data_IF_978699910563
#
_entry.id   IF_978699910563
#
_cell.length_a   1.000
_cell.length_b   1.000
_cell.length_c   1.000
_cell.angle_alpha   90.00
_cell.angle_beta   90.00
_cell.angle_gamma   90.00
#
_symmetry.space_group_name_H-M   'P 1'
#
loop_
_entity.id
_entity.type
_entity.pdbx_description
1 polymer ?
#
# COMPACT_ATOMS: atom_id res chain seq x y z
N UNK A 1 -42.34 6.65 10.87
CA UNK A 1 -41.74 7.92 10.91
C UNK A 1 -42.02 8.49 9.44
N UNK A 2 -42.60 9.33 8.97
CA UNK A 2 -42.46 9.83 7.77
C UNK A 2 -41.22 10.61 7.39
N UNK A 3 -41.16 11.03 6.31
CA UNK A 3 -40.44 11.78 5.69
C UNK A 3 -39.98 13.27 6.60
N UNK A 4 -40.79 13.48 6.58
CA UNK A 4 -40.69 15.46 7.58
C UNK A 4 -40.44 14.91 8.72
N UNK A 5 -39.99 13.86 9.80
CA UNK A 5 -39.80 13.77 10.43
C UNK A 5 -37.72 13.67 10.81
N UNK A 6 -37.23 13.62 9.44
CA UNK A 6 -35.91 13.91 9.55
C UNK A 6 -35.08 14.89 8.72
N UNK A 7 -35.64 16.07 8.86
CA UNK A 7 -35.93 17.52 9.10
C UNK A 7 -35.34 18.28 9.98
N UNK A 8 -35.18 17.64 11.07
CA UNK A 8 -34.66 18.69 12.30
C UNK A 8 -33.85 18.49 13.09
N UNK A 9 -32.29 18.02 12.64
CA UNK A 9 -31.15 18.08 13.76
C UNK A 9 -30.91 19.25 12.92
N UNK A 10 -30.71 20.31 13.34
CA UNK A 10 -30.05 21.98 12.73
C UNK A 10 -28.69 21.49 12.66
N UNK A 11 -28.10 21.67 11.11
CA UNK A 11 -26.60 21.60 11.21
C UNK A 11 -26.39 22.59 11.87
N UNK A 12 -25.39 22.71 12.76
CA UNK A 12 -24.62 22.90 13.74
C UNK A 12 -23.28 23.76 12.88
N UNK A 13 -22.87 25.00 14.07
CA UNK A 13 -22.11 25.63 13.15
C UNK A 13 -20.79 24.98 12.74
N UNK A 14 -20.34 25.06 11.56
CA UNK A 14 -18.79 24.54 10.85
C UNK A 14 -18.15 24.74 11.50
N UNK A 15 -17.15 24.47 12.30
CA UNK A 15 -16.21 24.80 12.78
C UNK A 15 -14.88 24.45 11.47
N UNK A 16 -14.47 25.59 11.53
CA UNK A 16 -12.95 25.36 10.59
C UNK A 16 -12.55 24.97 11.20
N UNK A 17 -11.22 23.60 10.86
CA UNK A 17 -10.12 23.07 11.07
C UNK A 17 -8.99 24.03 11.01
N UNK A 18 -8.78 24.99 10.27
CA UNK A 18 -7.46 26.00 9.35
C UNK A 18 -7.14 26.42 10.30
N UNK A 19 -7.42 26.85 11.84
CA UNK A 19 -6.81 27.69 12.88
C UNK A 19 -6.47 26.92 14.01
N UNK A 20 -5.05 27.32 14.76
CA UNK A 20 -5.20 26.94 16.21
C UNK A 20 -6.26 27.15 17.21
N UNK A 21 -6.69 26.75 17.83
CA UNK A 21 -7.71 26.71 18.78
C UNK A 21 -7.08 27.76 19.69
N UNK A 22 -8.22 28.66 20.02
CA UNK A 22 -7.70 29.91 21.12
C UNK A 22 -8.38 28.62 22.14
N UNK A 23 -7.76 28.64 23.05
CA UNK A 23 -7.74 28.26 24.57
C UNK A 23 -8.22 26.16 25.15
N UNK A 24 -6.65 26.43 26.36
CA UNK A 24 -7.30 25.28 27.06
C UNK A 24 -7.22 24.05 27.36
N UNK A 25 -6.98 23.31 26.64
CA UNK A 25 -6.12 21.46 26.28
C UNK A 25 -5.44 21.37 25.41
N UNK A 26 -3.93 21.16 25.35
CA UNK A 26 -3.26 20.54 24.44
C UNK A 26 -3.81 19.43 24.15
N UNK A 27 -4.12 19.00 23.03
CA UNK A 27 -4.34 17.16 22.38
C UNK A 27 -3.12 16.71 22.84
N UNK A 28 -3.49 15.39 22.73
CA UNK A 28 -2.50 14.33 23.56
C UNK A 28 -1.33 14.29 22.21
N UNK A 29 -0.13 14.72 22.41
CA UNK A 29 1.45 15.02 21.42
C UNK A 29 1.00 13.60 21.25
N UNK A 30 2.38 13.65 19.75
CA UNK A 30 2.75 12.94 19.17
C UNK A 30 4.32 12.86 19.05
N UNK A 31 4.84 12.19 19.51
CA UNK A 31 6.38 11.71 19.87
C UNK A 31 6.78 10.33 18.40
N UNK A 32 6.96 10.78 17.59
CA UNK A 32 6.81 9.60 16.45
C UNK A 32 7.55 8.46 16.63
N UNK A 33 9.07 8.79 16.89
CA UNK A 33 9.89 8.06 16.87
C UNK A 33 10.11 7.07 18.50
N UNK A 34 9.08 7.92 19.78
CA UNK A 34 9.27 7.24 20.47
C UNK A 34 8.61 5.42 20.97
N UNK A 35 10.05 5.04 21.31
CA UNK A 35 9.83 3.34 21.49
C UNK A 35 8.53 3.41 22.31
N UNK A 36 8.20 3.68 24.01
CA UNK A 36 7.14 3.43 24.12
C UNK A 36 6.03 3.74 23.85
N UNK A 37 4.57 3.11 23.57
CA UNK A 37 3.59 3.73 22.69
C UNK A 37 2.90 4.88 23.49
N UNK A 38 2.71 4.74 24.81
CA UNK A 38 2.69 6.07 25.78
C UNK A 38 3.46 6.84 25.48
N UNK A 39 3.85 7.24 25.46
CA UNK A 39 5.09 8.46 25.04
C UNK A 39 4.90 8.72 23.52
N UNK A 40 4.75 7.78 22.42
CA UNK A 40 4.56 8.46 21.37
C UNK A 40 3.09 8.71 20.98
N UNK A 41 1.98 8.35 21.86
CA UNK A 41 0.89 9.00 22.11
C UNK A 41 0.29 8.06 20.76
N UNK A 42 -1.56 8.89 20.76
CA UNK A 42 -2.19 8.17 19.83
C UNK A 42 -2.50 9.13 18.55
N UNK A 43 -2.58 8.50 17.58
CA UNK A 43 -3.25 9.15 16.02
C UNK A 43 -4.32 9.77 16.57
N UNK A 44 -4.95 11.14 16.05
CA UNK A 44 -6.61 10.78 16.63
C UNK A 44 -6.78 12.31 15.53
N UNK A 45 -7.41 12.10 14.54
CA UNK A 45 -7.73 12.64 13.63
C UNK A 45 -9.35 12.53 13.95
N UNK A 46 -10.34 12.89 14.68
CA UNK A 46 -11.46 13.38 15.27
C UNK A 46 -12.33 13.89 14.50
N UNK A 47 -13.74 13.49 14.40
CA UNK A 47 -14.42 13.89 13.32
C UNK A 47 -15.70 14.99 14.43
N UNK A 48 -15.56 14.61 15.29
CA UNK A 48 -16.48 15.03 16.24
C UNK A 48 -16.03 15.60 17.63
N UNK A 49 -14.89 15.59 17.98
CA UNK A 49 -14.13 16.48 18.92
C UNK A 49 -12.71 17.41 18.49
N UNK A 50 -12.75 18.24 17.76
CA UNK A 50 -11.75 18.98 17.07
C UNK A 50 -10.68 19.28 18.11
N UNK A 51 -10.81 19.35 18.97
CA UNK A 51 -9.79 19.94 20.03
C UNK A 51 -9.11 18.72 20.20
N UNK A 52 -9.52 17.23 20.45
CA UNK A 52 -8.75 16.27 20.20
C UNK A 52 -7.70 15.82 19.36
N UNK A 53 -8.18 16.50 18.24
CA UNK A 53 -7.03 16.27 16.99
C UNK A 53 -6.03 16.76 16.81
N UNK A 54 -4.91 15.56 16.89
CA UNK A 54 -3.20 15.72 16.61
C UNK A 54 -2.77 15.11 15.17
N UNK A 55 -3.65 15.30 14.38
CA UNK A 55 -3.80 14.60 13.13
C UNK A 55 -4.48 15.46 12.21
N UNK A 56 -3.97 15.40 10.93
CA UNK A 56 -4.54 16.55 9.43
C UNK A 56 -4.90 15.12 9.23
N UNK A 57 -6.31 15.58 8.24
CA UNK A 57 -7.30 14.42 7.17
C UNK A 57 -8.62 13.47 8.64
N UNK A 58 -8.27 12.68 8.32
CA UNK A 58 -9.48 11.99 9.07
C UNK A 58 -9.05 10.67 9.29
N UNK A 59 -9.77 9.38 9.84
CA UNK A 59 -9.52 8.10 9.76
C UNK A 59 -9.89 7.55 8.57
N UNK A 60 -9.85 6.03 8.21
CA UNK A 60 -10.89 5.33 6.80
C UNK A 60 -10.22 5.74 5.89
N UNK A 61 -8.95 6.64 5.57
CA UNK A 61 -8.11 6.38 4.57
C UNK A 61 -9.52 7.16 3.39
N UNK A 62 -8.93 6.33 1.93
CA UNK A 62 -10.07 6.66 0.69
C UNK A 62 -11.10 6.46 0.93
N UNK A 63 -11.54 6.20 1.65
CA UNK A 63 -13.38 6.16 2.33
C UNK A 63 -13.84 6.78 3.16
N UNK A 64 -12.90 7.96 3.59
CA UNK A 64 -13.05 8.73 3.92
C UNK A 64 -14.71 9.72 3.25
N UNK A 65 -14.65 9.81 2.17
CA UNK A 65 -15.72 10.35 1.21
C UNK A 65 -17.02 9.83 1.44
N UNK A 66 -16.54 8.00 1.23
CA UNK A 66 -17.97 7.63 1.28
C UNK A 66 -18.74 7.34 2.81
N UNK A 67 -17.80 7.86 3.95
CA UNK A 67 -18.57 7.88 5.06
C UNK A 67 -19.25 8.96 5.26
N UNK A 68 -18.57 10.65 4.36
CA UNK A 68 -19.17 11.22 4.68
C UNK A 68 -20.51 11.41 3.71
N UNK A 69 -20.72 10.85 2.64
CA UNK A 69 -21.93 10.58 2.44
C UNK A 69 -22.82 9.52 3.15
N UNK A 70 -22.34 8.65 3.72
CA UNK A 70 -23.02 7.64 4.33
C UNK A 70 -24.15 8.71 5.59
N UNK A 71 -23.41 9.43 6.16
CA UNK A 71 -23.29 10.52 7.04
C UNK A 71 -24.78 11.63 6.26
N UNK A 72 -24.14 12.11 5.31
CA UNK A 72 -25.25 12.97 4.73
C UNK A 72 -26.56 12.29 4.38
N UNK A 73 -26.62 11.65 4.09
CA UNK A 73 -27.60 9.77 3.32
C UNK A 73 -28.58 9.67 4.77
N UNK A 74 -27.67 10.13 6.03
CA UNK A 74 -28.30 10.02 7.24
C UNK A 74 -28.31 8.09 7.82
N UNK A 75 -27.52 7.24 6.89
CA UNK A 75 -26.94 6.27 7.05
C UNK A 75 -26.38 5.36 8.33
N UNK A 76 -25.48 6.56 8.45
CA UNK A 76 -24.62 6.85 9.45
C UNK A 76 -25.11 7.92 10.64
N UNK A 77 -24.60 7.49 11.83
CA UNK A 77 -24.81 8.71 12.79
C UNK A 77 -22.81 9.49 13.02
N UNK A 78 -23.21 10.84 12.99
CA UNK A 78 -22.03 11.81 12.63
C UNK A 78 -20.84 11.55 13.48
N UNK A 79 -21.75 11.02 14.56
CA UNK A 79 -21.49 10.56 16.38
C UNK A 79 -20.64 9.54 16.59
N UNK A 80 -21.26 8.57 15.97
CA UNK A 80 -20.90 7.19 15.96
C UNK A 80 -19.68 6.77 16.41
N UNK A 81 -19.40 6.01 17.72
CA UNK A 81 -18.44 5.45 18.08
C UNK A 81 -18.37 4.15 18.00
N UNK A 82 -16.91 3.25 16.83
CA UNK A 82 -17.25 2.15 16.92
C UNK A 82 -17.09 1.64 18.07
N UNK A 83 -17.31 0.21 17.86
CA UNK A 83 -17.60 -0.57 19.22
C UNK A 83 -15.80 -1.81 18.72
N UNK A 84 -15.06 -1.56 19.15
CA UNK A 84 -13.59 -2.23 19.40
C UNK A 84 -13.60 -3.71 20.27
N UNK A 85 -14.75 -3.93 20.79
CA UNK A 85 -14.65 -5.32 21.58
C UNK A 85 -14.52 -6.26 20.74
N UNK A 86 -13.36 -7.42 21.18
CA UNK A 86 -13.42 -8.46 20.14
C UNK A 86 -12.63 -8.42 18.65
N UNK A 87 -12.05 -6.83 18.51
CA UNK A 87 -11.28 -6.48 17.32
C UNK A 87 -9.69 -6.89 17.29
N UNK A 88 -9.34 -7.29 18.45
CA UNK A 88 -7.92 -7.72 18.92
C UNK A 88 -7.12 -8.12 17.74
N UNK A 89 -6.20 -8.32 16.86
CA UNK A 89 -5.33 -9.14 15.87
C UNK A 89 -5.39 -10.86 16.86
N UNK A 90 -5.23 -11.49 15.63
CA UNK A 90 -5.38 -12.80 16.41
C UNK A 90 -3.66 -13.29 16.36
N UNK A 91 -2.93 -12.41 15.66
CA UNK A 91 -1.36 -12.53 15.85
C UNK A 91 -0.65 -10.89 16.25
N UNK A 92 -0.06 -11.12 17.14
CA UNK A 92 0.85 -9.79 17.90
C UNK A 92 2.21 -9.80 17.28
N UNK A 93 2.15 -8.31 16.05
CA UNK A 93 3.35 -7.91 15.33
C UNK A 93 3.91 -7.28 16.06
N UNK A 94 5.36 -7.47 16.48
CA UNK A 94 6.10 -6.08 17.27
C UNK A 94 6.33 -6.48 18.72
N UNK A 95 6.59 -5.43 19.10
CA UNK A 95 7.04 -3.97 18.35
C UNK A 95 8.78 -4.36 18.04
N UNK A 96 8.79 -3.85 17.09
CA UNK A 96 10.47 -4.28 16.26
C UNK A 96 11.21 -2.99 16.59
N UNK A 97 12.80 -2.82 16.51
CA UNK A 97 13.37 -2.39 17.27
C UNK A 97 13.41 -0.51 15.86
N UNK A 98 13.24 -1.11 14.65
CA UNK A 98 12.66 -0.35 13.75
C UNK A 98 12.06 0.93 13.78
N UNK A 99 10.24 0.96 15.19
CA UNK A 99 9.75 1.50 14.97
C UNK A 99 9.97 2.94 15.80
N UNK A 100 11.25 2.33 16.73
CA UNK A 100 11.96 3.78 17.10
C UNK A 100 12.70 4.28 16.25
N UNK A 101 13.24 4.27 15.45
CA UNK A 101 14.33 4.33 14.62
C UNK A 101 13.88 5.46 14.23
N UNK A 102 14.75 6.80 14.19
CA UNK A 102 14.31 8.26 13.75
C UNK A 102 13.90 8.36 11.86
N UNK A 103 13.11 8.39 11.34
CA UNK A 103 12.62 8.14 9.99
C UNK A 103 12.54 6.91 9.01
N UNK A 104 12.81 5.96 10.20
CA UNK A 104 12.77 4.27 9.59
C UNK A 104 11.06 4.31 8.95
N UNK A 105 10.47 4.29 10.05
CA UNK A 105 8.99 4.69 9.37
C UNK A 105 8.61 5.67 9.06
N UNK A 106 7.39 5.84 8.28
CA UNK A 106 7.54 7.66 7.97
C UNK A 106 5.80 7.36 7.63
N UNK A 107 5.66 6.32 6.92
CA UNK A 107 3.91 6.58 5.90
C UNK A 107 3.31 5.52 6.36
N UNK A 108 3.51 4.89 7.82
CA UNK A 108 2.12 3.74 8.59
C UNK A 108 2.38 4.00 9.90
N UNK A 109 1.63 4.26 10.56
CA UNK A 109 1.61 4.29 12.09
C UNK A 109 1.98 2.61 13.10
N UNK A 110 2.75 2.80 13.18
CA UNK A 110 3.42 1.01 13.57
C UNK A 110 3.15 0.75 14.90
N UNK A 111 1.91 1.61 15.59
CA UNK A 111 1.44 1.06 16.84
C UNK A 111 -0.44 0.62 16.11
N UNK A 112 -0.64 1.34 14.97
CA UNK A 112 -2.11 1.18 14.43
C UNK A 112 -3.11 -0.17 14.72
N UNK A 113 -2.59 -1.43 15.05
CA UNK A 113 -3.12 -2.67 15.05
C UNK A 113 -3.17 -2.49 16.64
N UNK A 114 -2.69 -1.97 17.49
CA UNK A 114 -2.50 -2.73 19.06
C UNK A 114 -3.46 -0.89 19.65
N UNK A 115 -4.09 -0.16 18.98
CA UNK A 115 -4.36 1.06 19.82
C UNK A 115 -5.29 0.83 20.58
N UNK A 116 -6.62 -0.27 20.11
CA UNK A 116 -7.86 -0.73 20.92
C UNK A 116 -7.22 -0.59 22.54
N UNK A 117 -6.12 -1.87 22.39
CA UNK A 117 -5.75 -2.37 23.57
C UNK A 117 -4.95 -1.41 24.51
N UNK A 118 -3.75 -0.60 23.64
CA UNK A 118 -2.47 0.25 24.56
C UNK A 118 -3.28 1.65 25.11
N UNK A 119 -4.49 1.76 24.32
CA UNK A 119 -5.31 3.38 24.66
C UNK A 119 -6.83 2.78 24.89
N UNK A 120 -6.74 1.56 25.66
CA UNK A 120 -8.83 1.62 25.94
C UNK A 120 -8.77 2.81 27.11
N UNK A 121 -7.82 3.38 28.07
CA UNK A 121 -8.56 4.00 29.20
C UNK A 121 -8.53 5.69 28.39
N UNK A 122 -7.80 6.24 27.18
CA UNK A 122 -8.20 6.84 26.07
C UNK A 122 -9.47 6.90 25.60
N UNK A 123 -9.81 5.91 24.93
CA UNK A 123 -11.18 5.49 24.43
C UNK A 123 -11.90 5.41 25.21
N UNK A 124 -12.05 4.86 26.42
CA UNK A 124 -13.06 4.73 27.33
C UNK A 124 -13.45 6.93 28.00
N UNK A 125 -12.41 7.24 28.02
CA UNK A 125 -12.80 8.68 27.89
C UNK A 125 -12.99 9.58 27.28
N UNK A 126 -13.15 8.77 26.21
CA UNK A 126 -14.37 9.38 24.61
C UNK A 126 -12.94 10.35 23.88
N UNK A 127 -11.70 9.46 23.79
CA UNK A 127 -11.13 10.28 22.53
C UNK A 127 -10.96 9.44 21.23
N UNK A 128 -11.29 10.00 19.90
CA UNK A 128 -11.69 9.22 19.09
C UNK A 128 -10.63 8.19 18.65
N UNK A 129 -10.22 7.37 18.98
CA UNK A 129 -8.47 6.58 18.76
C UNK A 129 -9.10 6.14 18.04
N UNK A 130 -9.17 5.20 16.44
CA UNK A 130 -8.71 4.25 15.89
C UNK A 130 -8.13 3.48 15.10
N UNK A 131 -8.08 1.82 15.00
CA UNK A 131 -6.60 1.40 14.74
C UNK A 131 -6.94 1.57 13.21
N UNK A 132 -5.43 1.70 12.87
CA UNK A 132 -4.78 2.17 11.31
C UNK A 132 -4.54 1.00 10.70
N UNK A 133 -4.16 -0.04 11.45
CA UNK A 133 -4.15 -1.75 10.88
C UNK A 133 -5.12 -2.70 12.01
N UNK A 134 -5.16 -4.04 10.66
CA UNK A 134 -6.14 -4.73 11.15
C UNK A 134 -5.73 -5.86 10.93
N UNK A 135 -5.53 -7.04 11.32
CA UNK A 135 -4.79 -8.25 11.12
C UNK A 135 -6.08 -8.70 11.55
N UNK A 136 -5.87 -10.27 10.35
CA UNK A 136 -7.25 -11.50 10.65
C UNK A 136 -6.30 -12.97 9.69
N UNK A 137 -6.66 -13.83 10.32
CA UNK A 137 -6.87 -14.91 9.23
C UNK A 137 -7.51 -15.07 8.06
N UNK A 138 -7.53 -15.74 7.03
CA UNK A 138 -8.19 -16.36 5.96
C UNK A 138 -7.73 -17.40 5.22
N UNK A 139 -8.61 -18.11 4.71
CA UNK A 139 -8.06 -18.67 3.62
C UNK A 139 -8.27 -17.96 2.11
N UNK A 140 -7.14 -17.89 0.95
CA UNK A 140 -7.03 -17.47 -0.19
C UNK A 140 -7.18 -18.50 -0.93
N UNK A 141 -7.96 -18.94 -2.46
CA UNK A 141 -7.90 -19.35 -3.38
C UNK A 141 -8.04 -18.60 -4.94
N UNK A 142 -7.02 -19.03 -5.64
CA UNK A 142 -6.94 -18.82 -7.09
C UNK A 142 -7.04 -19.94 -7.93
N UNK A 143 -7.86 -19.60 -9.18
CA UNK A 143 -7.38 -20.45 -10.11
C UNK A 143 -6.32 -21.16 -10.72
N UNK A 144 -5.06 -20.45 -10.77
CA UNK A 144 -3.56 -20.73 -10.78
C UNK A 144 -2.83 -21.59 -10.03
N UNK A 145 -3.89 -21.53 -8.78
CA UNK A 145 -3.26 -22.48 -7.82
C UNK A 145 -3.47 -23.67 -7.87
N UNK A 146 -4.96 -23.78 -8.43
CA UNK A 146 -5.40 -25.50 -8.94
C UNK A 146 -4.23 -26.14 -10.23
N UNK A 147 -4.16 -25.00 -11.08
CA UNK A 147 -3.12 -25.02 -12.28
C UNK A 147 -1.93 -25.39 -11.59
N UNK A 148 -1.05 -24.82 -11.01
CA UNK A 148 -0.04 -24.89 -10.26
C UNK A 148 -0.12 -26.45 -9.80
N UNK A 149 -0.68 -27.22 -8.39
CA UNK A 149 -0.85 -28.65 -8.63
C UNK A 149 -1.51 -29.35 -9.42
N UNK A 150 -2.04 -28.89 -10.58
CA UNK A 150 -2.05 -30.08 -11.36
C UNK A 150 -0.82 -30.33 -12.32
N UNK A 151 0.21 -29.07 -12.28
CA UNK A 151 0.79 -29.62 -13.05
C UNK A 151 2.28 -29.21 -12.40
N UNK A 152 2.07 -30.06 -11.04
CA UNK A 152 3.07 -30.39 -10.44
C UNK A 152 4.04 -29.19 -9.81
N UNK A 153 3.52 -28.54 -9.79
CA UNK A 153 4.58 -27.18 -9.49
C UNK A 153 4.09 -27.15 -7.99
N UNK A 154 2.94 -26.73 -7.66
CA UNK A 154 3.06 -27.13 -5.91
C UNK A 154 2.76 -28.40 -5.74
N UNK A 155 2.58 -28.85 -4.30
CA UNK A 155 2.69 -30.15 -3.68
C UNK A 155 1.37 -29.67 -2.11
N UNK A 156 0.13 -29.66 -2.19
CA UNK A 156 -0.51 -29.56 -0.60
C UNK A 156 0.22 -29.93 0.52
N UNK A 157 0.21 -29.35 1.18
CA UNK A 157 0.74 -30.32 2.52
C UNK A 157 -0.47 -30.55 3.61
N UNK A 158 -1.22 -29.97 3.15
CA UNK A 158 -2.94 -29.92 4.24
C UNK A 158 -2.27 -28.77 5.51
N UNK A 159 -1.54 -28.12 5.22
CA UNK A 159 -1.32 -27.10 6.57
C UNK A 159 -0.89 -25.68 5.92
N UNK A 160 -0.40 -25.65 4.77
CA UNK A 160 -0.41 -24.42 4.35
C UNK A 160 -1.36 -24.33 3.09
N UNK A 161 -0.97 -25.39 2.29
CA UNK A 161 -1.77 -25.62 1.25
C UNK A 161 -2.72 -26.66 1.14
N UNK A 162 -3.64 -26.57 0.61
CA UNK A 162 -4.93 -27.99 0.81
C UNK A 162 -5.53 -27.93 -0.20
N UNK A 163 -5.79 -29.59 -0.54
CA UNK A 163 -6.19 -30.37 -1.31
C UNK A 163 -7.00 -29.38 -2.53
N UNK A 164 -7.98 -28.85 -1.68
CA UNK A 164 -8.65 -27.82 -2.66
C UNK A 164 -7.90 -26.62 -3.27
N UNK A 165 -7.02 -26.48 -2.93
CA UNK A 165 -6.04 -25.05 -3.53
C UNK A 165 -6.13 -24.28 -2.44
N UNK A 166 -7.01 -23.90 -1.21
CA UNK A 166 -6.84 -22.98 -0.16
C UNK A 166 -5.78 -22.84 0.04
N UNK A 167 -5.23 -22.24 0.18
CA UNK A 167 -3.95 -21.13 1.14
C UNK A 167 -4.16 -21.08 2.49
N UNK A 168 -4.02 -21.11 3.45
CA UNK A 168 -3.65 -20.28 5.12
C UNK A 168 -2.86 -18.96 4.89
N UNK A 169 -3.70 -18.10 5.25
CA UNK A 169 -2.54 -16.67 5.32
C UNK A 169 -3.33 -15.76 6.36
N UNK A 170 -2.23 -15.33 7.18
CA UNK A 170 -2.52 -14.31 7.68
C UNK A 170 -2.85 -12.75 6.82
N UNK A 171 -3.46 -11.50 7.19
CA UNK A 171 -3.60 -10.90 6.05
C UNK A 171 -3.69 -9.73 7.32
N UNK A 172 -3.09 -8.46 6.55
CA UNK A 172 -3.06 -7.17 7.17
C UNK A 172 -3.78 -6.41 6.46
N UNK A 173 -4.67 -5.49 6.79
CA UNK A 173 -5.07 -3.84 5.91
C UNK A 173 -4.13 -2.68 7.03
N UNK A 174 -3.52 -2.25 6.01
CA UNK A 174 -2.54 -0.48 6.33
C UNK A 174 -2.76 -0.04 5.49
N UNK A 175 -3.76 1.14 6.34
CA UNK A 175 -4.22 3.00 6.19
C UNK A 175 -2.96 3.32 6.28
N UNK A 176 -2.50 4.38 5.36
CA UNK A 176 -1.63 5.40 5.51
C UNK A 176 -1.77 6.33 6.63
N UNK A 177 -0.64 6.79 7.36
CA UNK A 177 -0.17 7.57 8.46
C UNK A 177 0.93 7.99 8.25
N UNK A 178 0.69 9.17 7.45
CA UNK A 178 2.14 10.13 7.00
C UNK A 178 2.87 11.15 8.04
N UNK A 179 4.28 10.75 8.57
CA UNK A 179 4.70 11.81 9.74
C UNK A 179 5.47 12.77 8.44
N UNK A 180 4.87 13.60 8.61
CA UNK A 180 5.38 15.29 7.53
C UNK A 180 6.50 15.23 7.72
N UNK A 181 7.24 15.82 8.67
CA UNK A 181 8.62 16.12 8.67
C UNK A 181 9.63 14.60 7.70
N UNK A 182 9.48 13.31 8.39
CA UNK A 182 9.94 12.31 7.72
C UNK A 182 9.63 12.02 6.09
N UNK A 183 8.59 12.18 5.79
CA UNK A 183 8.08 12.39 4.43
C UNK A 183 9.10 13.74 3.49
N UNK A 184 8.71 14.62 4.26
CA UNK A 184 10.30 15.84 3.27
C UNK A 184 11.22 15.20 3.61
N UNK A 185 11.85 14.72 4.58
CA UNK A 185 13.60 13.52 4.30
C UNK A 185 13.93 13.00 3.23
N UNK A 186 12.51 11.87 2.99
CA UNK A 186 12.39 11.32 2.55
C UNK A 186 12.59 11.88 1.02
N UNK A 187 11.76 12.75 0.62
CA UNK A 187 11.75 13.05 -1.08
C UNK A 187 12.26 14.45 -0.74
N UNK A 188 13.63 14.29 0.13
CA UNK A 188 14.33 15.40 -0.07
C UNK A 188 13.83 17.08 -0.28
N UNK A 189 13.15 17.78 0.25
CA UNK A 189 12.11 18.62 0.17
C UNK A 189 12.26 18.87 1.23
N UNK A 190 12.02 20.59 1.77
CA UNK A 190 11.45 20.95 2.94
C UNK A 190 10.11 20.41 3.18
N UNK A 191 9.63 20.54 4.37
CA UNK A 191 8.60 20.34 4.85
C UNK A 191 7.57 21.27 4.89
N UNK A 192 7.82 22.55 4.33
CA UNK A 192 6.82 24.41 4.08
C UNK A 192 6.49 23.77 2.64
N UNK A 193 7.54 23.69 1.69
CA UNK A 193 7.16 23.05 0.59
C UNK A 193 6.04 21.66 -0.37
N UNK A 194 6.42 20.48 0.60
CA UNK A 194 5.93 19.36 0.52
C UNK A 194 4.67 19.83 0.96
N UNK A 195 4.11 20.52 2.33
CA UNK A 195 2.97 20.67 2.78
C UNK A 195 1.94 21.48 2.08
N UNK A 196 2.89 22.75 1.36
CA UNK A 196 2.30 23.78 0.70
C UNK A 196 2.45 23.06 -1.22
N UNK A 197 3.05 22.16 -1.28
CA UNK A 197 2.69 21.48 -2.84
C UNK A 197 1.58 20.50 -2.81
N UNK A 198 1.42 19.44 -1.30
CA UNK A 198 0.29 18.72 -1.14
C UNK A 198 -1.09 19.50 -0.77
N UNK A 199 -1.09 20.85 -0.48
CA UNK A 199 -2.76 21.42 -0.47
C UNK A 199 -3.02 22.31 -1.87
N UNK A 200 -2.26 22.89 -2.63
CA UNK A 200 -1.88 23.71 -3.94
C UNK A 200 -2.42 22.27 -4.95
N UNK A 201 -1.88 21.39 -4.88
CA UNK A 201 -1.82 20.31 -6.09
C UNK A 201 -3.39 19.36 -5.43
N UNK A 202 -3.80 19.27 -4.63
CA UNK A 202 -5.18 18.74 -4.02
C UNK A 202 -6.23 19.39 -4.09
N UNK A 203 -6.13 20.70 -5.08
CA UNK A 203 -7.42 21.48 -5.02
C UNK A 203 -7.63 22.98 -3.80
N UNK A 204 -6.52 22.48 -2.68
CA UNK A 204 -6.34 23.25 -1.75
C UNK A 204 -7.60 22.34 -0.60
N UNK A 205 -7.51 20.99 -0.61
CA UNK A 205 -7.89 20.30 0.48
C UNK A 205 -6.62 20.23 1.66
N UNK A 206 -7.25 20.49 2.68
CA UNK A 206 -6.78 20.32 4.17
C UNK A 206 -5.96 21.47 4.46
N UNK A 207 -6.73 22.24 4.48
CA UNK A 207 -5.86 24.22 4.98
C UNK A 207 -5.07 23.99 6.23
N UNK A 208 -4.78 22.54 6.84
CA UNK A 208 -4.28 22.54 8.11
C UNK A 208 -2.80 22.13 7.52
N UNK A 209 -2.78 21.52 6.15
CA UNK A 209 -1.26 21.68 5.73
C UNK A 209 -0.64 22.70 5.90
N UNK A 210 -1.17 24.04 5.89
CA UNK A 210 -0.38 25.41 5.26
C UNK A 210 -0.84 26.26 6.61
N UNK A 211 -1.79 25.99 7.79
CA UNK A 211 -2.10 26.45 8.60
C UNK A 211 -2.18 26.34 10.12
N UNK A 212 -1.43 24.60 10.28
CA UNK A 212 -1.31 24.28 11.53
C UNK A 212 -0.06 23.16 11.25
N UNK A 213 1.20 24.27 11.55
CA UNK A 213 2.52 23.82 11.39
C UNK A 213 2.56 22.81 13.07
N UNK A 214 1.67 23.00 14.08
CA UNK A 214 1.81 21.84 15.41
C UNK A 214 1.54 20.61 14.85
N UNK A 215 0.64 20.21 14.13
CA UNK A 215 -0.09 19.06 13.42
C UNK A 215 1.19 18.42 12.29
N UNK A 216 2.03 17.29 12.81
CA UNK A 216 2.95 16.84 11.75
C UNK A 216 2.51 15.54 11.49
N UNK A 217 1.57 14.76 11.41
CA UNK A 217 0.60 13.30 10.89
C UNK A 217 -0.09 13.87 10.13
N UNK A 218 -0.51 13.52 8.91
CA UNK A 218 -1.26 13.36 8.10
C UNK A 218 -2.08 12.26 7.61
N UNK A 219 -3.33 12.01 7.30
CA UNK A 219 -4.06 10.62 7.16
C UNK A 219 -4.36 10.88 5.57
N UNK A 220 -3.68 10.66 4.73
CA UNK A 220 -3.80 11.02 3.60
C UNK A 220 -5.18 9.89 2.74
N UNK A 221 -6.23 10.62 1.94
CA UNK A 221 -7.17 9.45 1.56
C UNK A 221 -6.45 8.92 0.45
N UNK A 222 -6.04 8.27 0.49
CA UNK A 222 -5.62 7.45 -0.58
C UNK A 222 -5.45 6.08 -0.27
N UNK A 223 -4.91 5.09 -1.79
CA UNK A 223 -5.35 3.86 -1.39
C UNK A 223 -4.19 3.12 -0.60
N UNK A 224 -4.40 2.68 0.74
CA UNK A 224 -3.87 2.09 1.62
C UNK A 224 -2.93 0.81 0.90
N UNK A 225 -2.68 -0.28 1.67
CA UNK A 225 -2.06 -1.58 1.23
C UNK A 225 -2.77 -2.65 2.34
N UNK A 226 -2.68 -4.05 1.52
CA UNK A 226 -2.89 -5.33 2.13
C UNK A 226 -1.22 -5.83 1.85
N UNK A 227 -1.34 -6.64 3.17
CA UNK A 227 0.11 -7.79 3.63
C UNK A 227 -0.19 -8.89 3.93
N UNK A 228 0.12 -10.06 2.74
CA UNK A 228 -0.27 -11.81 3.01
C UNK A 228 0.63 -12.00 3.58
N UNK A 229 0.69 -13.16 4.12
CA UNK A 229 1.72 -13.85 5.19
C UNK A 229 1.72 -15.46 4.66
N UNK A 230 2.40 -15.97 4.49
CA UNK A 230 2.43 -17.67 4.22
C UNK A 230 3.01 -18.16 5.01
N UNK A 231 2.65 -18.85 6.09
CA UNK A 231 3.76 -19.45 7.46
C UNK A 231 3.06 -19.02 8.29
N UNK A 232 4.12 -18.45 9.53
CA UNK A 232 3.95 -18.12 10.64
C UNK A 232 4.43 -16.75 10.51
N UNK A 233 3.57 -15.69 10.76
CA UNK A 233 4.64 -14.62 10.43
C UNK A 233 5.13 -13.76 11.46
N UNK A 234 5.17 -14.53 12.64
CA UNK A 234 6.12 -13.84 13.70
C UNK A 234 7.78 -14.40 13.58
N UNK A 235 7.94 -15.13 12.75
CA UNK A 235 9.47 -15.59 12.51
C UNK A 235 10.02 -14.58 11.17
N UNK A 236 9.14 -13.88 10.48
CA UNK A 236 9.32 -13.38 8.89
C UNK A 236 10.74 -12.23 9.96
N UNK A 237 10.61 -11.72 10.58
CA UNK A 237 11.56 -10.78 10.79
C UNK A 237 12.91 -11.20 11.21
N UNK A 238 12.86 -12.45 11.27
CA UNK A 238 14.54 -13.24 11.69
C UNK A 238 14.94 -13.85 10.59
N UNK A 239 16.63 -13.26 10.27
CA UNK A 239 17.04 -13.44 9.17
C UNK A 239 17.65 -14.38 8.98
N UNK A 240 17.31 -15.56 9.77
CA UNK A 240 17.95 -16.89 9.43
C UNK A 240 16.85 -18.10 9.09
N UNK A 241 15.43 -17.21 9.21
CA UNK A 241 14.12 -17.99 8.34
C UNK A 241 13.95 -17.34 6.85
N UNK A 242 13.86 -18.75 5.87
CA UNK A 242 13.97 -18.23 4.38
C UNK A 242 12.48 -17.03 3.85
N UNK A 243 12.84 -15.83 3.80
CA UNK A 243 11.55 -15.06 3.09
C UNK A 243 11.42 -15.18 1.45
N UNK A 244 10.21 -15.47 1.24
CA UNK A 244 10.20 -14.93 -0.19
C UNK A 244 9.09 -14.03 0.23
N UNK A 245 9.48 -13.07 -0.80
CA UNK A 245 8.81 -11.53 -0.83
C UNK A 245 8.39 -10.76 -2.27
N UNK A 246 7.28 -10.29 -2.57
CA UNK A 246 6.55 -9.71 -3.37
C UNK A 246 6.00 -8.42 -2.92
N UNK A 247 6.48 -7.27 -3.16
CA UNK A 247 5.93 -6.08 -3.21
C UNK A 247 5.41 -5.84 -4.58
N UNK A 248 4.24 -5.76 -4.62
CA UNK A 248 2.89 -5.48 -5.92
C UNK A 248 2.52 -4.23 -5.85
N UNK A 249 1.96 -3.58 -6.90
CA UNK A 249 1.26 -2.47 -6.88
C UNK A 249 0.13 -3.14 -8.20
N UNK A 250 -1.41 -2.39 -7.52
CA UNK A 250 -2.64 -2.62 -7.78
C UNK A 250 -2.80 -2.64 -9.69
N UNK A 251 -3.13 -3.71 -10.17
CA UNK A 251 -3.16 -3.36 -11.84
C UNK A 251 -4.51 -3.98 -12.08
N UNK A 252 -5.56 -3.47 -11.38
CA UNK A 252 -7.01 -4.48 -11.40
C UNK A 252 -7.20 -4.82 -12.77
N UNK A 253 -7.00 -4.31 -13.81
CA UNK A 253 -7.12 -5.41 -15.49
C UNK A 253 -6.23 -6.33 -15.23
N UNK A 254 -5.28 -6.40 -14.86
CA UNK A 254 -4.63 -7.92 -14.54
C UNK A 254 -5.07 -8.87 -13.33
N UNK A 255 -4.60 -8.07 -12.24
CA UNK A 255 -4.52 -8.92 -10.92
C UNK A 255 -6.55 -9.24 -11.45
N UNK A 256 -7.33 -8.74 -11.55
CA UNK A 256 -8.83 -9.21 -11.46
C UNK A 256 -9.35 -9.45 -12.73
N UNK A 257 -8.97 -9.09 -14.07
CA UNK A 257 -9.63 -9.81 -15.11
C UNK A 257 -8.70 -10.39 -16.02
N UNK A 258 -7.72 -10.94 -15.33
CA UNK A 258 -6.67 -11.26 -16.33
C UNK A 258 -5.98 -10.86 -17.49
N UNK A 259 -5.77 -9.71 -17.99
CA UNK A 259 -5.46 -9.08 -18.73
C UNK A 259 -4.38 -9.37 -19.49
N UNK A 260 -3.85 -9.82 -20.40
CA UNK A 260 -2.34 -10.44 -20.92
C UNK A 260 -1.85 -9.14 -21.61
N UNK A 261 -2.14 -8.17 -21.85
CA UNK A 261 -0.91 -7.04 -22.48
C UNK A 261 0.27 -6.45 -21.10
N UNK A 262 0.11 -7.30 -19.95
CA UNK A 262 0.91 -7.18 -18.72
C UNK A 262 1.26 -8.30 -18.04
N UNK A 263 2.86 -8.16 -17.64
CA UNK A 263 2.96 -9.07 -16.37
C UNK A 263 2.63 -9.02 -14.86
N UNK A 264 1.69 -8.30 -14.88
CA UNK A 264 1.15 -7.84 -13.58
C UNK A 264 0.58 -8.94 -12.46
N UNK A 265 -0.52 -10.12 -13.16
CA UNK A 265 -1.01 -10.96 -12.60
C UNK A 265 -0.07 -12.20 -11.73
N UNK A 266 0.73 -12.25 -13.62
CA UNK A 266 2.06 -13.37 -13.40
C UNK A 266 2.92 -12.97 -12.75
N UNK A 267 3.45 -12.10 -12.29
CA UNK A 267 4.57 -11.66 -10.69
C UNK A 267 3.69 -11.72 -10.03
N UNK A 268 2.67 -11.96 -9.47
CA UNK A 268 1.52 -11.98 -8.08
C UNK A 268 1.59 -13.32 -8.03
N UNK A 269 1.10 -13.97 -8.61
CA UNK A 269 0.86 -15.37 -8.91
C UNK A 269 2.31 -16.07 -8.82
N UNK A 270 3.18 -15.76 -9.45
CA UNK A 270 4.28 -16.44 -9.13
C UNK A 270 5.24 -16.12 -7.46
N UNK A 271 4.89 -14.61 -7.08
CA UNK A 271 5.21 -14.32 -5.85
C UNK A 271 4.41 -15.35 -5.04
N UNK A 272 3.12 -15.68 -4.92
CA UNK A 272 2.32 -16.39 -4.13
C UNK A 272 2.87 -17.89 -4.21
N UNK A 273 3.37 -18.62 -5.29
CA UNK A 273 3.63 -20.09 -5.43
C UNK A 273 5.24 -20.08 -4.19
N UNK A 274 6.31 -19.46 -4.66
CA UNK A 274 7.29 -19.18 -4.21
C UNK A 274 7.44 -18.60 -2.78
N UNK A 275 5.89 -18.18 -2.53
CA UNK A 275 5.75 -17.89 -0.86
C UNK A 275 5.19 -19.13 -0.13
N UNK A 276 4.34 -19.96 -0.47
CA UNK A 276 3.63 -20.86 -0.48
C UNK A 276 5.22 -22.03 -0.29
N UNK A 277 5.64 -22.33 -1.07
CA UNK A 277 6.96 -23.20 -0.78
C UNK A 277 7.41 -22.59 -0.02
N UNK A 278 8.35 -21.65 0.04
CA UNK A 278 9.13 -21.09 1.47
C UNK A 278 8.51 -21.63 2.65
N UNK A 279 7.17 -21.47 2.77
CA UNK A 279 6.45 -21.53 3.97
C UNK A 279 6.29 -22.69 4.64
N UNK A 280 5.98 -23.83 3.05
CA UNK A 280 6.77 -25.26 3.47
C UNK A 280 7.83 -25.85 3.84
N UNK A 281 9.00 -25.37 3.38
CA UNK A 281 10.17 -25.36 3.61
C UNK A 281 10.55 -25.39 5.74
N UNK A 282 9.58 -24.40 6.10
CA UNK A 282 9.71 -23.74 7.16
C UNK A 282 10.47 -22.57 7.11
N UNK A 283 10.25 -21.62 5.74
CA UNK A 283 10.62 -20.25 5.84
C UNK A 283 9.02 -19.32 5.86
N UNK A 284 9.28 -18.66 5.16
CA UNK A 284 7.85 -18.11 4.83
C UNK A 284 7.28 -17.22 3.89
N UNK A 285 6.49 -16.81 3.37
CA UNK A 285 5.83 -15.56 1.82
C UNK A 285 5.31 -14.47 3.07
N UNK A 286 5.98 -13.63 2.22
CA UNK A 286 5.00 -12.06 1.82
C UNK A 286 4.81 -11.86 0.69
N UNK A 287 3.54 -11.05 0.65
CA UNK A 287 2.74 -10.40 -0.64
C UNK A 287 2.39 -9.26 -0.31
N UNK A 288 3.41 -8.01 -0.30
CA UNK A 288 2.70 -6.61 -0.24
C UNK A 288 1.59 -6.04 -1.48
N UNK A 289 0.85 -5.93 -1.15
CA UNK A 289 -0.53 -5.18 -2.72
C UNK A 289 -0.77 -3.78 -1.99
N UNK A 290 -0.43 -2.87 -2.69
CA UNK A 290 -0.02 -1.59 -2.89
C UNK A 290 -0.85 -1.22 -3.81
N UNK A 291 -2.10 -0.27 -3.34
CA UNK A 291 -3.36 0.46 -4.05
C UNK A 291 -2.96 1.48 -4.66
N UNK A 292 -1.98 1.54 -5.61
CA UNK A 292 -0.87 2.22 -6.44
C UNK A 292 -1.42 1.65 -8.25
N UNK A 293 -3.08 1.87 -8.51
CA UNK A 293 -3.23 1.66 -10.14
C UNK A 293 -2.15 2.39 -10.77
N UNK A 294 -2.14 2.15 -12.37
CA UNK A 294 -1.60 2.95 -13.01
C UNK A 294 -0.50 3.49 -12.92
N UNK A 295 0.56 2.72 -11.58
CA UNK A 295 2.10 3.63 -11.30
C UNK A 295 1.21 5.31 -10.49
N UNK A 296 0.32 5.03 -9.80
CA UNK A 296 0.04 6.20 -9.08
C UNK A 296 -0.85 7.17 -10.21
N UNK A 297 -0.73 6.94 -11.55
CA UNK A 297 -1.60 7.62 -12.60
C UNK A 297 -3.10 7.09 -12.32
N UNK A 298 -3.72 6.51 -11.71
CA UNK A 298 -5.11 6.05 -11.89
C UNK A 298 -5.11 5.27 -13.86
N UNK A 299 -6.50 4.36 -13.56
CA UNK A 299 -7.05 3.41 -14.74
C UNK A 299 -6.96 4.86 -15.83
N UNK A 300 -7.71 5.37 -15.43
CA UNK A 300 -8.32 6.27 -16.87
C UNK A 300 -6.84 6.62 -17.74
N UNK A 301 -5.74 7.25 -16.81
CA UNK A 301 -4.73 8.22 -17.39
C UNK A 301 -3.98 6.72 -18.19
N UNK A 302 -4.16 5.14 -17.34
CA UNK A 302 -3.43 4.37 -18.44
C UNK A 302 -3.97 3.63 -19.59
N UNK A 303 -5.33 3.65 -19.48
CA UNK A 303 -6.15 3.50 -20.45
C UNK A 303 -5.79 3.82 -21.56
N UNK A 304 -5.95 5.48 -21.33
CA UNK A 304 -5.41 7.12 -22.64
C UNK A 304 -3.95 6.27 -22.76
N UNK A 305 -3.02 5.81 -22.28
CA UNK A 305 -1.69 5.59 -22.67
C UNK A 305 -2.30 3.98 -23.54
N UNK A 306 -2.73 3.31 -23.20
CA UNK A 306 -2.74 2.08 -23.96
C UNK A 306 -3.53 2.33 -25.63
N UNK A 307 -4.86 3.01 -25.23
CA UNK A 307 -4.70 3.65 -26.62
C UNK A 307 -4.33 4.09 -27.65
N UNK A 308 -3.22 5.18 -26.68
CA UNK A 308 -1.95 6.11 -27.59
C UNK A 308 -1.12 5.14 -27.91
N UNK A 309 -0.54 3.77 -27.42
CA UNK A 309 0.15 2.92 -27.51
C UNK A 309 -0.45 2.08 -28.81
N UNK A 310 -1.73 2.27 -29.04
CA UNK A 310 -1.96 1.29 -30.48
C UNK A 310 -1.98 2.14 -31.60
N UNK A 311 -2.35 3.31 -31.59
CA UNK A 311 -2.85 4.47 -32.53
C UNK A 311 -1.69 4.88 -33.11
N UNK A 312 -0.29 4.45 -32.21
CA UNK A 312 0.45 5.42 -32.86
C UNK A 312 1.05 4.22 -34.35
N UNK A 313 1.83 5.43 -35.06
CA UNK A 313 2.28 4.78 -36.45
C UNK A 313 3.29 3.60 -35.91
N UNK A 314 3.67 2.83 -36.64
CA UNK A 314 4.14 1.39 -36.36
C UNK A 314 3.33 0.85 -35.02
N UNK A 315 2.44 0.68 -34.54
CA UNK A 315 1.77 -0.01 -33.58
C UNK A 315 2.37 -0.05 -32.19
N UNK A 316 1.61 -1.26 -31.11
CA UNK A 316 2.12 -0.95 -30.02
C UNK A 316 3.39 -2.09 -29.75
N UNK A 317 5.01 -0.83 -29.71
CA UNK A 317 5.97 -1.35 -29.97
C UNK A 317 7.01 -0.95 -28.69
N UNK A 318 8.14 -1.43 -27.88
CA UNK A 318 8.67 -1.80 -26.73
C UNK A 318 9.46 -0.11 -27.39
N UNK A 319 9.91 0.21 -27.92
CA UNK A 319 10.42 1.20 -28.40
C UNK A 319 10.23 2.34 -28.09
N UNK A 320 8.56 2.60 -28.28
CA UNK A 320 7.96 3.87 -27.90
C UNK A 320 7.17 4.01 -26.49
N UNK A 321 7.01 2.97 -25.69
CA UNK A 321 6.71 2.14 -24.68
C UNK A 321 6.57 3.66 -23.44
N UNK A 322 7.22 3.75 -23.10
CA UNK A 322 7.95 4.86 -22.13
C UNK A 322 7.70 6.54 -22.25
N UNK A 323 8.02 6.72 -23.53
CA UNK A 323 7.52 7.98 -24.33
C UNK A 323 6.29 8.33 -24.34
N UNK A 324 5.31 6.98 -24.61
CA UNK A 324 3.63 7.65 -25.23
C UNK A 324 3.43 7.99 -23.35
N UNK A 325 3.70 6.96 -22.52
CA UNK A 325 3.27 7.30 -21.20
C UNK A 325 3.50 8.92 -20.57
N UNK A 326 4.70 9.28 -21.21
CA UNK A 326 5.19 10.83 -20.72
C UNK A 326 4.27 11.95 -21.29
N UNK A 327 3.81 11.40 -22.27
CA UNK A 327 3.02 12.22 -23.47
C UNK A 327 2.20 12.32 -22.82
N UNK A 328 1.76 11.53 -22.17
CA UNK A 328 -0.11 11.26 -21.93
C UNK A 328 0.26 12.09 -20.49
N UNK A 329 1.11 11.76 -19.53
CA UNK A 329 0.86 11.97 -18.10
C UNK A 329 2.04 12.90 -17.25
N UNK A 330 2.96 13.35 -18.53
CA UNK A 330 3.90 14.23 -18.15
C UNK A 330 5.25 13.58 -17.46
N UNK A 331 5.06 12.50 -16.97
CA UNK A 331 6.08 11.38 -16.47
C UNK A 331 5.75 10.04 -16.43
N UNK A 332 6.48 8.97 -16.38
CA UNK A 332 6.67 7.90 -16.26
C UNK A 332 6.20 7.15 -15.47
N UNK A 333 6.22 8.01 -14.12
CA UNK A 333 6.12 7.00 -13.34
C UNK A 333 6.26 7.88 -12.06
N UNK A 334 5.05 8.05 -10.70
CA UNK A 334 4.47 8.77 -10.00
C UNK A 334 4.66 8.26 -8.68
N UNK A 335 5.30 6.70 -8.70
CA UNK A 335 4.59 6.12 -7.53
C UNK A 335 6.40 6.10 -6.48
N UNK A 336 6.41 6.67 -5.69
CA UNK A 336 7.27 6.84 -4.42
C UNK A 336 7.20 5.32 -4.03
N UNK A 337 8.52 4.77 -4.19
CA UNK A 337 9.14 3.83 -3.85
C UNK A 337 9.39 3.51 -2.66
N UNK A 338 9.84 4.44 -1.93
CA UNK A 338 10.41 5.00 -1.45
C UNK A 338 9.99 4.78 0.37
N UNK A 339 8.98 5.21 0.09
CA UNK A 339 7.62 4.82 0.84
C UNK A 339 7.67 3.02 1.10
N UNK A 340 7.79 2.63 0.39
CA UNK A 340 7.39 0.62 0.18
C UNK A 340 8.10 0.41 1.02
N UNK A 341 9.17 0.67 1.75
CA UNK A 341 9.72 -0.13 2.88
C UNK A 341 9.67 -0.04 4.04
N UNK A 342 8.78 1.14 4.77
CA UNK A 342 8.00 1.07 5.75
C UNK A 342 7.59 -0.20 6.23
N UNK A 343 6.54 -0.95 5.76
CA UNK A 343 5.97 -2.03 5.85
C UNK A 343 6.69 -3.31 6.52
N UNK A 344 8.10 -3.15 5.38
CA UNK A 344 8.81 -4.19 5.83
C UNK A 344 9.64 -3.95 6.78
N UNK A 345 10.30 -2.64 7.22
CA UNK A 345 10.40 -2.22 8.52
C UNK A 345 9.17 -2.31 9.78
N UNK A 346 8.01 -2.42 9.71
CA UNK A 346 7.20 -2.46 10.42
C UNK A 346 7.17 -4.10 10.97
N UNK A 347 7.40 -5.03 9.87
CA UNK A 347 7.19 -6.23 10.20
C UNK A 347 8.66 -6.93 10.56
N UNK A 348 9.57 -6.01 11.21
CA UNK A 348 10.72 -5.93 11.68
C UNK A 348 11.92 -6.58 10.46
N UNK A 349 11.72 -6.65 9.24
CA UNK A 349 12.50 -7.47 8.57
C UNK A 349 14.11 -6.58 7.90
N UNK A 350 14.94 -7.09 8.31
CA UNK A 350 16.29 -7.12 8.40
C UNK A 350 16.87 -7.81 6.08
N UNK A 351 16.53 -8.97 6.38
CA UNK A 351 16.50 -9.45 5.43
C UNK A 351 15.74 -10.23 4.49
N UNK A 352 15.74 -10.24 2.83
CA UNK A 352 14.86 -11.12 1.76
C UNK A 352 15.48 -12.12 1.30
N UNK A 353 15.18 -13.00 1.74
CA UNK A 353 15.62 -14.15 0.87
C UNK A 353 15.73 -14.47 -0.69
N UNK A 354 14.52 -14.12 -1.52
CA UNK A 354 14.14 -14.37 -2.70
C UNK A 354 13.23 -13.08 -2.73
N UNK A 355 13.75 -11.85 -3.46
CA UNK A 355 12.55 -11.21 -3.71
C UNK A 355 12.14 -11.19 -5.14
N UNK A 356 10.69 -11.35 -5.38
CA UNK A 356 10.21 -11.92 -6.67
C UNK A 356 9.83 -10.42 -7.51
N UNK A 357 11.06 -9.86 -8.25
CA UNK A 357 10.75 -8.61 -9.16
C UNK A 357 12.13 -7.66 -9.87
N UNK A 358 11.54 -7.64 -10.79
CA UNK A 358 12.67 -7.33 -12.43
C UNK A 358 12.91 -5.62 -11.63
N UNK A 359 12.04 -5.32 -10.81
CA UNK A 359 12.08 -3.77 -10.67
C UNK A 359 13.45 -3.03 -10.09
N UNK A 360 14.07 -2.52 -10.62
CA UNK A 360 15.37 -1.76 -10.20
C UNK A 360 14.94 -0.64 -8.71
N UNK A 361 14.02 0.29 -9.17
CA UNK A 361 13.46 1.06 -8.43
C UNK A 361 12.63 0.87 -6.90
N UNK A 362 11.96 -0.28 -7.26
CA UNK A 362 12.09 -1.35 -5.65
C UNK A 362 13.41 -2.26 -5.00
N UNK A 363 14.14 -2.46 -6.16
CA UNK A 363 15.38 -3.28 -4.96
C UNK A 363 15.85 -2.20 -4.72
N UNK A 364 16.17 -0.78 -5.11
CA UNK A 364 16.97 0.15 -5.02
C UNK A 364 16.63 0.56 -3.29
N UNK A 365 15.19 1.03 -3.55
CA UNK A 365 14.35 1.22 -2.28
C UNK A 365 14.50 0.32 -1.14
N UNK A 366 14.31 -0.89 -1.20
CA UNK A 366 14.60 -1.56 -0.28
C UNK A 366 16.27 -1.83 0.61
N UNK A 367 17.45 -1.64 -0.87
CA UNK A 367 18.57 -1.92 -0.15
C UNK A 367 19.10 -0.60 0.72
N UNK A 368 18.27 0.74 -0.15
CA UNK A 368 18.89 1.99 0.32
C UNK A 368 17.95 2.24 1.49
N UNK A 369 17.30 1.37 1.91
CA UNK A 369 16.23 1.57 3.76
C UNK A 369 17.22 0.36 4.73
N UNK A 370 18.01 0.11 4.62
CA UNK A 370 18.69 -1.18 5.14
C UNK A 370 18.68 -2.62 5.01
N UNK A 371 17.77 -2.83 4.29
CA UNK A 371 17.07 -4.59 4.15
C UNK A 371 17.93 -5.12 3.07
N UNK A 372 18.38 -6.25 3.41
CA UNK A 372 19.39 -7.75 2.84
C UNK A 372 18.56 -7.83 1.68
N UNK A 373 18.77 -8.30 0.05
CA UNK A 373 18.14 -8.76 -0.52
C UNK A 373 19.32 -10.18 -1.25
N UNK A 374 18.67 -11.56 -0.66
CA UNK A 374 20.27 -12.66 -1.03
C UNK A 374 19.66 -12.64 -2.82
N UNK A 375 18.80 -12.66 -3.61
CA UNK A 375 18.52 -13.58 -4.90
C UNK A 375 17.18 -12.28 -5.06
N UNK A 376 17.17 -11.95 -6.53
CA UNK A 376 16.22 -11.29 -7.39
C UNK A 376 15.66 -12.56 -7.78
N UNK A 377 14.09 -13.01 -8.39
CA UNK A 377 13.62 -13.87 -8.76
C UNK A 377 12.65 -13.22 -10.01
N UNK A 378 13.21 -13.31 -11.43
CA UNK A 378 12.27 -12.68 -12.41
C UNK A 378 11.37 -14.05 -12.63
N UNK A 379 10.27 -13.38 -13.35
CA UNK A 379 8.97 -14.50 -13.74
C UNK A 379 9.42 -15.21 -15.03
N UNK A 380 9.38 -16.25 -14.57
CA UNK A 380 9.41 -17.85 -16.03
C UNK A 380 9.15 -17.25 -17.24
N UNK A 381 9.50 -17.59 -17.93
CA UNK A 381 9.01 -17.35 -19.83
C UNK A 381 8.24 -17.85 -19.70
N UNK A 382 7.41 -18.71 -19.91
CA UNK A 382 6.70 -19.74 -19.99
C UNK A 382 5.35 -18.94 -18.96
N UNK A 383 5.36 -17.88 -17.98
CA UNK A 383 4.26 -17.53 -17.28
C UNK A 383 4.53 -15.79 -17.87
N UNK A 384 4.93 -15.55 -18.93
CA UNK A 384 5.07 -14.32 -19.81
C UNK A 384 3.94 -14.60 -20.99
N UNK A 385 2.70 -14.01 -20.61
CA UNK A 385 1.42 -13.79 -21.59
C UNK A 385 2.42 -12.93 -23.12
N UNK A 386 1.80 -13.55 -24.38
CA UNK A 386 2.72 -13.25 -25.45
C UNK A 386 2.56 -11.62 -25.65
N UNK A 387 1.26 -11.14 -25.68
CA UNK A 387 1.13 -9.38 -25.85
C UNK A 387 2.07 -8.78 -24.93
N UNK A 388 2.13 -9.12 -23.46
CA UNK A 388 3.03 -8.55 -22.58
C UNK A 388 4.47 -8.70 -23.14
N UNK A 389 4.73 -9.10 -23.75
CA UNK A 389 6.55 -9.32 -24.24
C UNK A 389 6.90 -8.23 -24.48
N UNK A 390 5.46 -6.77 -25.42
CA UNK A 390 6.18 -5.64 -25.43
C UNK A 390 6.41 -4.81 -24.39
N UNK A 391 5.54 -5.23 -23.46
CA UNK A 391 6.55 -4.65 -22.16
C UNK A 391 7.66 -4.97 -21.32
N UNK A 392 7.84 -6.68 -21.32
CA UNK A 392 9.17 -6.87 -21.04
C UNK A 392 10.00 -6.40 -21.67
N UNK A 393 10.00 -6.35 -22.76
CA UNK A 393 11.31 -5.63 -23.65
C UNK A 393 11.68 -4.39 -23.43
N UNK A 394 10.61 -3.49 -23.41
CA UNK A 394 10.89 -2.16 -22.96
C UNK A 394 10.85 -2.10 -21.53
N UNK A 395 10.82 -3.26 -21.02
CA UNK A 395 11.18 -2.83 -19.13
C UNK A 395 12.89 -2.90 -19.35
N UNK A 396 12.89 -4.64 -19.92
CA UNK A 396 14.53 -4.89 -20.04
C UNK A 396 15.85 -3.94 -20.83
N UNK A 397 15.36 -2.67 -21.75
CA UNK A 397 15.90 -1.69 -22.42
C UNK A 397 16.03 -0.62 -21.47
N UNK A 398 14.86 -0.32 -20.71
CA UNK A 398 14.83 0.80 -20.03
C UNK A 398 15.50 -0.08 -18.40
N UNK A 399 16.83 -0.52 -18.45
CA UNK A 399 17.55 -1.43 -17.26
C UNK A 399 16.82 -2.03 -16.54
N UNK A 400 16.00 -2.26 -16.57
CA UNK A 400 15.15 -3.30 -15.58
C UNK A 400 15.63 -4.90 -15.33
N UNK A 401 15.64 -5.26 -14.10
CA UNK A 401 17.03 -6.73 -13.84
C UNK A 401 16.40 -7.95 -14.67
N UNK A 402 17.19 -8.14 -15.38
CA UNK A 402 17.22 -9.27 -16.35
C UNK A 402 18.53 -10.03 -16.42
N UNK A 403 18.54 -11.75 -15.80
CA UNK A 403 19.75 -12.39 -15.98
C UNK A 403 20.71 -12.38 -16.85
N UNK A 404 19.95 -12.49 -18.18
CA UNK A 404 20.25 -12.68 -19.86
C UNK A 404 19.84 -11.38 -20.49
N UNK A 405 20.82 -10.76 -20.86
CA UNK A 405 20.86 -10.13 -22.12
C UNK A 405 20.85 -8.67 -22.05
N UNK A 406 21.60 -7.34 -22.35
CA UNK A 406 20.48 -5.90 -23.13
C UNK A 406 19.87 -6.54 -24.05
N UNK A 407 18.80 -5.98 -24.32
CA UNK A 407 17.91 -6.48 -26.11
C UNK A 407 18.62 -5.01 -26.41
N UNK A 408 18.86 -5.25 -27.81
CA UNK A 408 19.24 -4.56 -29.15
C UNK A 408 18.51 -3.77 -29.28
N UNK A 409 18.76 -2.21 -29.88
CA UNK A 409 17.41 -1.73 -30.05
C UNK A 409 17.04 -1.92 -31.35
N UNK A 410 17.74 -2.94 -32.04
CA UNK A 410 17.09 -3.04 -33.20
C UNK A 410 15.88 -4.45 -32.52
N UNK A 411 16.10 -5.38 -32.27
CA UNK A 411 15.03 -6.50 -31.59
C UNK A 411 14.41 -5.80 -30.63
N UNK A 412 14.32 -4.81 -30.26
CA UNK A 412 13.07 -3.81 -29.69
C UNK A 412 11.84 -3.19 -30.68
N UNK A 413 12.47 -3.36 -31.92
CA UNK A 413 11.56 -2.92 -32.85
C UNK A 413 10.45 -4.46 -33.28
N UNK A 414 11.04 -5.31 -32.93
CA UNK A 414 10.57 -7.23 -33.08
C UNK A 414 9.18 -7.29 -32.24
N UNK A 415 8.78 -6.87 -31.13
CA UNK A 415 7.58 -7.32 -30.41
C UNK A 415 6.73 -6.62 -30.96
N UNK A 416 5.28 -7.07 -31.08
CA UNK A 416 4.31 -6.32 -31.70
C UNK A 416 3.03 -6.85 -31.09
N UNK A 417 2.37 -5.64 -30.01
CA UNK A 417 1.45 -5.73 -29.47
C UNK A 417 0.10 -5.81 -30.31
N UNK A 418 -0.72 -6.40 -30.11
CA UNK A 418 -2.08 -6.58 -30.76
C UNK A 418 -2.67 -5.51 -31.12
N UNK A 419 -3.96 -5.61 -32.11
CA UNK A 419 -4.31 -4.01 -33.16
C UNK A 419 -5.27 -3.43 -31.86
N UNK A 420 -6.06 -2.33 -32.07
CA UNK A 420 -7.10 -2.53 -31.60
C UNK A 420 -8.39 -3.54 -32.41
N UNK A 421 -8.22 -3.76 -33.23
CA UNK A 421 -9.82 -4.94 -34.03
C UNK A 421 -9.42 -6.05 -33.60
N UNK A 422 -8.69 -6.41 -32.81
CA UNK A 422 -8.40 -7.58 -32.31
C UNK A 422 -8.36 -8.10 -30.99
#
# INVERSE_FOLDING_TARGET
MSTQDKAKKAHGHIVLTSHPASHTTAPLGINWAAEHPKERGPVIASLTNIKHRNAIGTHSGSYSVYRALAVAAGVLDPEHKPDLTNTTPPINIGPHKQWAEKNKIVSIDPWGHAVADIFAEEIHAGYDIRPTIAITKAHINMPELQTAIQKGRLKPDGVILRENGDVVVTKAAIEPVWYLPGIADRFNVSEAELRRTLFEQTGGMFPELVTRSDLNVFLPPIGGLTAYFFGDVTTIHDSKIELSCRIHDECNGSDVFGSDICTCRPYLVHGIELGIESAQRGGAGLIVYNRKEGRALGEVTKFLVYNARKRQQGGDTAAKYFERTECVAGVQDMRFQELMSDVLHWLGITRIHRFVSMSNMKYEAIIQSGIEINERVTLPDELIPKDAQVEMDAKRAAGYFSPNRIVDINELALPKGRSLDE
#
